data_IF_826834298945
#
_entry.id   IF_826834298945
#
_cell.length_a   1.000
_cell.length_b   1.000
_cell.length_c   1.000
_cell.angle_alpha   90.00
_cell.angle_beta   90.00
_cell.angle_gamma   90.00
#
_symmetry.space_group_name_H-M   'P 1'
#
loop_
_entity.id
_entity.type
_entity.pdbx_description
1 polymer ?
#
# COMPACT_ATOMS: atom_id res chain seq x y z
N UNK A 1 -37.21 -41.72 38.70
CA UNK A 1 -37.79 -41.44 37.27
C UNK A 1 -36.96 -40.12 37.75
N UNK A 2 -35.43 -40.30 37.63
CA UNK A 2 -34.44 -39.06 37.45
C UNK A 2 -33.88 -38.53 35.99
N UNK A 3 -34.00 -37.54 35.81
CA UNK A 3 -33.35 -36.74 34.44
C UNK A 3 -33.14 -37.09 33.17
N UNK A 4 -34.14 -36.29 32.27
CA UNK A 4 -33.79 -36.25 31.12
C UNK A 4 -34.43 -34.49 30.70
N UNK A 5 -33.80 -33.82 31.10
CA UNK A 5 -33.60 -31.97 29.89
C UNK A 5 -33.04 -31.52 30.69
N UNK A 6 -31.65 -31.52 30.96
CA UNK A 6 -30.26 -30.55 30.72
C UNK A 6 -29.63 -30.29 29.50
N UNK A 7 -30.24 -30.27 28.09
CA UNK A 7 -29.59 -29.76 27.10
C UNK A 7 -28.86 -28.44 27.16
N UNK A 8 -27.46 -28.48 27.06
CA UNK A 8 -26.57 -27.24 26.32
C UNK A 8 -26.78 -25.79 26.63
N UNK A 9 -25.99 -25.60 28.01
CA UNK A 9 -25.27 -24.14 28.21
C UNK A 9 -24.81 -23.54 27.01
N UNK A 10 -25.21 -23.01 26.30
CA UNK A 10 -23.55 -22.11 25.39
C UNK A 10 -23.07 -22.32 25.39
N UNK A 11 -21.94 -23.67 24.60
CA UNK A 11 -20.29 -23.27 24.27
C UNK A 11 -20.03 -22.05 23.13
N UNK A 12 -19.39 -21.56 24.41
CA UNK A 12 -18.75 -20.30 23.83
C UNK A 12 -17.38 -20.57 23.11
N UNK A 13 -17.85 -20.58 21.36
CA UNK A 13 -16.98 -20.71 20.48
C UNK A 13 -15.56 -20.90 20.97
N UNK A 14 -15.29 -22.24 20.90
CA UNK A 14 -13.41 -22.10 21.17
C UNK A 14 -12.73 -21.27 19.80
N UNK A 15 -11.69 -20.33 20.62
CA UNK A 15 -10.68 -19.42 20.14
C UNK A 15 -10.01 -20.14 18.91
N UNK A 16 -10.32 -19.57 17.67
CA UNK A 16 -9.80 -20.18 16.88
C UNK A 16 -7.90 -19.90 16.90
N UNK A 17 -6.91 -21.20 16.27
CA UNK A 17 -5.98 -21.13 16.67
C UNK A 17 -5.29 -21.29 15.30
N UNK A 18 -3.52 -21.19 15.04
CA UNK A 18 -3.04 -21.26 13.88
C UNK A 18 -2.81 -22.53 13.74
N UNK A 19 -2.83 -23.14 12.38
CA UNK A 19 -1.85 -24.82 12.32
C UNK A 19 -0.58 -24.72 12.93
N UNK A 20 -0.07 -23.41 12.56
CA UNK A 20 1.30 -23.93 12.61
C UNK A 20 2.42 -22.65 12.80
N UNK A 21 3.19 -22.61 13.39
CA UNK A 21 4.25 -21.09 13.99
C UNK A 21 4.27 -20.10 12.62
N UNK A 22 4.44 -20.78 10.86
CA UNK A 22 5.03 -20.76 9.99
C UNK A 22 3.94 -19.64 9.99
N UNK A 23 2.51 -20.43 9.45
CA UNK A 23 1.64 -19.22 9.62
C UNK A 23 1.63 -17.97 10.37
N UNK A 24 1.62 -18.32 11.55
CA UNK A 24 1.55 -16.68 12.39
C UNK A 24 2.67 -15.89 11.99
N UNK A 25 4.11 -16.37 12.01
CA UNK A 25 5.04 -15.65 11.51
C UNK A 25 5.01 -14.76 9.84
N UNK A 26 4.25 -15.68 9.13
CA UNK A 26 4.14 -15.11 7.49
C UNK A 26 2.68 -13.98 7.87
N UNK A 27 2.07 -14.29 8.49
CA UNK A 27 1.21 -13.34 8.73
C UNK A 27 1.51 -12.05 9.24
N UNK A 28 2.34 -12.18 10.18
CA UNK A 28 2.93 -10.80 10.71
C UNK A 28 3.96 -9.97 10.30
N UNK A 29 4.58 -10.67 9.10
CA UNK A 29 5.34 -10.11 7.81
C UNK A 29 4.68 -9.53 6.62
N UNK A 30 3.80 -10.18 6.37
CA UNK A 30 2.83 -9.87 5.58
C UNK A 30 1.58 -8.39 6.05
N UNK A 31 1.84 -8.17 6.87
CA UNK A 31 1.15 -7.05 8.07
C UNK A 31 2.10 -6.09 7.52
N UNK A 32 3.64 -6.34 8.08
CA UNK A 32 4.24 -5.35 8.21
C UNK A 32 4.93 -4.96 6.52
N UNK A 33 4.89 -5.76 5.42
CA UNK A 33 5.10 -5.30 4.20
C UNK A 33 3.85 -5.18 3.68
N UNK A 34 3.36 -3.49 3.88
CA UNK A 34 2.73 -3.03 2.46
C UNK A 34 3.42 -2.47 1.34
N UNK A 35 2.09 -1.69 0.90
CA UNK A 35 2.60 -0.80 -0.62
C UNK A 35 3.67 0.33 -0.02
N UNK A 36 3.68 1.07 0.62
CA UNK A 36 4.47 1.71 1.70
C UNK A 36 5.97 1.02 1.38
N UNK A 37 5.85 -0.07 1.46
CA UNK A 37 8.13 -0.40 1.19
C UNK A 37 8.14 -0.20 0.40
N UNK A 38 7.62 -0.37 -1.29
CA UNK A 38 7.59 -0.23 -2.13
C UNK A 38 8.06 0.74 -2.76
N UNK A 39 7.25 1.89 -2.36
CA UNK A 39 7.29 3.32 -3.25
C UNK A 39 7.76 4.48 -2.09
N UNK A 40 7.41 4.67 -0.76
CA UNK A 40 7.39 5.58 -0.05
C UNK A 40 8.75 5.49 0.83
N UNK A 41 8.83 4.47 1.39
CA UNK A 41 10.43 4.49 1.83
C UNK A 41 11.82 4.34 0.76
N UNK A 42 11.68 4.14 -0.24
CA UNK A 42 12.81 4.44 -1.44
C UNK A 42 12.71 6.37 -1.39
N UNK A 43 11.62 6.54 -1.57
CA UNK A 43 11.39 8.33 -1.57
C UNK A 43 11.56 9.32 -0.60
N UNK A 44 11.41 9.05 0.79
CA UNK A 44 11.58 9.15 2.27
C UNK A 44 13.51 9.10 2.20
N UNK A 45 13.78 7.83 2.19
CA UNK A 45 15.40 7.75 1.78
C UNK A 45 15.73 8.80 0.62
N UNK A 46 15.49 8.52 -0.90
CA UNK A 46 16.06 9.85 -1.39
C UNK A 46 15.94 11.15 -1.26
N UNK A 47 15.06 11.20 -0.74
CA UNK A 47 14.30 13.01 -0.02
C UNK A 47 15.29 13.70 0.63
N UNK A 48 15.78 12.69 1.55
CA UNK A 48 16.34 12.81 3.26
C UNK A 48 17.26 12.91 2.89
N UNK A 49 18.08 12.32 2.26
CA UNK A 49 19.73 12.83 2.25
C UNK A 49 20.38 11.01 1.62
N UNK A 50 19.29 10.50 1.15
CA UNK A 50 19.98 8.99 0.25
C UNK A 50 20.56 7.69 1.68
N UNK A 51 21.48 6.87 1.11
CA UNK A 51 21.95 6.47 2.49
C UNK A 51 22.19 6.87 3.45
N UNK A 52 22.75 8.28 3.44
CA UNK A 52 22.91 9.14 4.85
C UNK A 52 21.46 8.60 5.92
N UNK A 53 20.10 8.75 5.36
CA UNK A 53 19.01 8.33 5.82
C UNK A 53 18.75 7.50 6.84
N UNK A 54 19.80 6.39 5.94
CA UNK A 54 19.51 4.73 6.49
C UNK A 54 19.98 4.61 8.15
N UNK A 55 21.02 5.31 8.77
CA UNK A 55 21.53 5.92 10.20
C UNK A 55 20.42 6.08 11.07
N UNK A 56 20.04 7.11 11.45
CA UNK A 56 18.60 7.73 11.78
C UNK A 56 17.49 6.32 11.71
N UNK A 57 17.22 6.17 10.62
CA UNK A 57 16.65 4.67 10.85
C UNK A 57 16.28 3.59 11.19
N UNK A 58 17.32 2.94 10.97
CA UNK A 58 18.00 1.77 11.34
C UNK A 58 18.40 1.71 13.21
N UNK A 59 18.21 3.45 13.58
CA UNK A 59 18.38 3.25 14.87
C UNK A 59 17.26 4.05 15.46
N UNK A 60 16.26 4.16 14.95
CA UNK A 60 14.72 4.54 15.37
C UNK A 60 14.15 3.35 15.20
N UNK A 61 14.44 2.14 14.59
CA UNK A 61 13.82 1.17 14.33
C UNK A 61 14.58 -0.05 15.39
N UNK A 62 15.66 0.60 15.97
CA UNK A 62 15.77 -0.70 17.00
C UNK A 62 15.90 0.08 18.15
N UNK A 63 15.86 1.18 18.71
CA UNK A 63 15.07 2.23 19.90
C UNK A 63 13.91 1.87 20.07
N UNK A 64 12.98 2.03 18.83
CA UNK A 64 11.43 2.00 19.01
C UNK A 64 10.22 1.06 18.72
N UNK A 65 10.52 0.92 16.88
CA UNK A 65 10.33 0.03 15.93
C UNK A 65 9.98 -1.67 16.70
N UNK A 66 11.08 -1.95 16.77
CA UNK A 66 11.44 -3.17 17.44
C UNK A 66 10.47 -3.39 18.71
N UNK A 67 10.88 -3.03 19.99
CA UNK A 67 10.76 -2.81 20.87
C UNK A 67 8.88 -2.66 20.95
N UNK A 68 8.52 -1.70 20.51
CA UNK A 68 7.01 -1.48 19.95
C UNK A 68 6.16 -2.82 19.67
N UNK A 69 6.94 -3.51 18.68
CA UNK A 69 5.84 -4.77 17.33
C UNK A 69 6.17 -6.29 18.45
N UNK A 70 7.55 -5.77 19.30
CA UNK A 70 7.65 -6.90 20.51
C UNK A 70 6.33 -6.89 21.88
N UNK A 71 6.49 -5.53 22.56
CA UNK A 71 5.92 -5.34 23.36
C UNK A 71 3.72 -5.45 22.84
N UNK A 72 3.38 -4.95 21.72
CA UNK A 72 2.37 -5.46 21.32
C UNK A 72 2.25 -6.60 20.99
N UNK A 73 2.99 -7.66 20.29
CA UNK A 73 2.92 -8.83 19.97
C UNK A 73 2.64 -9.78 21.15
N UNK A 74 3.72 -9.39 22.43
CA UNK A 74 3.49 -10.18 23.54
C UNK A 74 2.33 -9.63 24.47
N UNK A 75 1.53 -8.62 24.42
CA UNK A 75 0.66 -8.07 25.01
C UNK A 75 -0.94 -8.96 24.24
N UNK A 76 -0.73 -9.04 22.95
CA UNK A 76 -1.52 -9.67 22.47
C UNK A 76 -1.90 -11.22 22.66
N UNK A 77 -0.87 -12.00 22.77
CA UNK A 77 -0.85 -13.27 23.19
C UNK A 77 -1.01 -13.55 24.94
N UNK A 78 -0.65 -12.36 25.93
CA UNK A 78 -0.57 -12.92 27.12
C UNK A 78 -2.31 -12.50 27.76
N UNK A 79 -2.69 -11.50 26.83
CA UNK A 79 -4.12 -10.97 27.06
C UNK A 79 -5.11 -11.71 26.60
N UNK A 80 -5.02 -12.81 25.60
CA UNK A 80 -5.16 -13.34 24.75
C UNK A 80 -6.82 -12.80 24.01
N UNK A 81 -7.05 -11.42 24.08
CA UNK A 81 -8.03 -10.54 24.06
C UNK A 81 -7.76 -9.66 23.07
N UNK A 82 -8.96 -8.92 22.26
CA UNK A 82 -9.08 -8.53 20.75
C UNK A 82 -8.76 -6.76 21.79
N UNK A 83 -8.43 -5.91 20.24
CA UNK A 83 -8.19 -5.20 20.91
C UNK A 83 -9.10 -4.03 21.78
N UNK A 84 -10.63 -4.33 21.88
CA UNK A 84 -11.58 -3.67 22.56
C UNK A 84 -11.19 -3.51 24.35
N UNK A 85 -10.71 -5.19 24.50
CA UNK A 85 -10.88 -5.48 25.38
C UNK A 85 -9.53 -5.69 26.18
N UNK A 86 -8.62 -5.66 25.77
CA UNK A 86 -6.82 -5.49 26.22
C UNK A 86 -7.02 -4.41 27.21
N UNK A 87 -7.29 -3.28 26.88
CA UNK A 87 -7.13 -1.72 27.68
C UNK A 87 -8.41 -2.03 29.20
N UNK A 88 -8.63 -3.63 29.28
CA UNK A 88 -9.80 -2.84 30.72
C UNK A 88 -8.44 -3.49 31.77
N UNK A 89 -7.07 -3.99 31.26
CA UNK A 89 -5.77 -3.75 32.40
C UNK A 89 -5.35 -2.46 32.95
N UNK A 90 -6.27 -0.89 32.23
CA UNK A 90 -5.96 0.25 32.75
C UNK A 90 -7.61 1.12 32.06
N UNK A 91 -8.37 1.51 33.79
CA UNK A 91 -9.24 2.08 33.09
C UNK A 91 -9.28 3.77 32.54
N UNK A 92 -8.11 4.12 32.50
CA UNK A 92 -7.98 5.21 31.91
C UNK A 92 -7.37 5.44 30.62
N UNK A 93 -7.02 4.00 30.21
CA UNK A 93 -6.91 4.02 28.89
C UNK A 93 -8.09 3.02 28.15
N UNK A 94 -9.12 2.78 28.67
CA UNK A 94 -10.76 2.50 28.23
C UNK A 94 -11.22 2.90 26.74
N UNK A 95 -10.65 3.90 26.75
CA UNK A 95 -10.97 4.85 25.47
C UNK A 95 -9.90 4.25 23.84
N UNK A 96 -9.24 3.65 24.30
CA UNK A 96 -7.84 3.52 23.50
C UNK A 96 -7.96 2.55 22.04
N UNK A 97 -8.94 1.43 22.83
CA UNK A 97 -9.50 0.35 21.82
C UNK A 97 -10.65 0.92 20.68
N UNK A 98 -11.15 2.03 21.32
CA UNK A 98 -12.45 2.37 20.53
C UNK A 98 -11.73 2.93 19.42
N UNK A 99 -10.69 4.06 19.94
CA UNK A 99 -9.78 5.29 18.70
C UNK A 99 -9.28 4.05 17.52
N UNK A 100 -8.69 3.07 18.44
CA UNK A 100 -8.22 2.09 17.31
C UNK A 100 -9.11 1.77 16.52
N UNK A 101 -10.34 1.06 16.84
CA UNK A 101 -10.99 0.68 15.88
C UNK A 101 -11.66 1.70 14.82
N UNK A 102 -11.88 3.12 15.40
CA UNK A 102 -12.17 4.30 14.24
C UNK A 102 -11.02 4.64 13.40
N UNK A 103 -9.84 4.42 14.24
CA UNK A 103 -8.36 4.25 12.68
C UNK A 103 -8.58 3.02 12.45
N UNK A 104 -8.64 2.07 12.52
CA UNK A 104 -8.88 0.94 11.49
C UNK A 104 -10.45 0.64 10.45
N UNK A 105 -11.37 1.72 10.90
CA UNK A 105 -12.28 1.86 9.92
C UNK A 105 -11.81 2.99 8.57
N UNK A 106 -11.15 3.54 9.17
CA UNK A 106 -10.91 4.88 7.95
C UNK A 106 -9.53 4.48 7.47
N UNK A 107 -8.80 3.42 7.97
CA UNK A 107 -7.49 3.25 6.78
C UNK A 107 -8.42 1.98 6.38
N UNK A 108 -9.47 1.20 6.77
CA UNK A 108 -9.72 0.28 5.90
C UNK A 108 -10.24 0.82 4.11
N UNK A 109 -11.23 1.57 4.60
CA UNK A 109 -11.95 2.51 3.25
C UNK A 109 -11.38 2.86 2.32
N UNK A 110 -9.98 3.77 2.85
CA UNK A 110 -8.89 4.52 1.90
C UNK A 110 -7.93 3.46 1.38
N UNK A 111 -7.53 2.28 1.96
CA UNK A 111 -6.55 1.37 1.53
C UNK A 111 -7.55 0.16 0.35
N UNK A 112 -8.48 0.53 0.69
CA UNK A 112 -9.70 -0.61 -0.30
C UNK A 112 -9.76 -0.24 -1.79
N UNK A 113 -9.77 1.92 -1.56
CA UNK A 113 -9.75 2.48 -2.79
C UNK A 113 -8.30 1.95 -3.43
N UNK A 114 -7.28 2.13 -2.90
CA UNK A 114 -5.75 2.18 -3.22
C UNK A 114 -5.66 0.80 -3.75
N UNK A 115 -6.43 -0.52 -3.12
CA UNK A 115 -5.98 -1.69 -3.63
C UNK A 115 -7.10 -1.82 -5.38
N UNK A 116 -8.52 -0.91 -5.51
CA UNK A 116 -8.55 -0.98 -6.54
C UNK A 116 -7.92 -1.00 -7.90
N UNK A 117 -7.29 -0.17 -7.43
CA UNK A 117 -6.06 0.99 -8.95
C UNK A 117 -5.63 0.36 -9.31
N UNK A 118 -4.59 -0.81 -9.03
CA UNK A 118 -4.21 -1.97 -9.62
C UNK A 118 -5.13 -3.31 -10.43
N UNK A 119 -6.47 -3.44 -9.50
CA UNK A 119 -6.85 -4.27 -10.43
C UNK A 119 -7.50 -3.95 -11.71
N UNK A 120 -8.24 -2.57 -11.64
CA UNK A 120 -8.42 -1.99 -12.73
C UNK A 120 -6.93 -1.68 -13.46
N UNK A 121 -6.10 -1.55 -13.43
CA UNK A 121 -4.44 -1.53 -14.04
C UNK A 121 -4.53 -2.94 -14.75
N UNK A 122 -4.36 -3.87 -13.65
CA UNK A 122 -4.35 -5.67 -14.46
C UNK A 122 -5.40 -5.93 -15.65
N UNK A 123 -6.36 -5.58 -14.90
CA UNK A 123 -8.30 -5.50 -16.13
C UNK A 123 -7.56 -5.03 -17.53
N UNK A 124 -7.34 -3.78 -17.08
CA UNK A 124 -6.96 -3.49 -18.46
C UNK A 124 -5.20 -3.84 -19.15
N UNK A 125 -4.53 -4.31 -18.82
CA UNK A 125 -2.94 -4.99 -18.92
C UNK A 125 -3.10 -6.02 -20.09
N UNK A 126 -4.66 -7.14 -19.93
CA UNK A 126 -4.45 -8.06 -21.11
C UNK A 126 -4.89 -7.76 -22.31
N UNK A 127 -4.90 -6.23 -22.64
CA UNK A 127 -5.28 -5.57 -23.84
C UNK A 127 -3.75 -5.61 -24.70
N UNK A 128 -4.06 -6.15 -26.23
CA UNK A 128 -2.63 -6.31 -27.12
C UNK A 128 -1.53 -4.69 -27.27
N UNK A 129 -2.34 -3.51 -26.97
CA UNK A 129 -1.58 -2.17 -27.21
C UNK A 129 -2.13 -1.39 -25.82
N UNK A 130 -1.37 -0.85 -24.81
CA UNK A 130 -1.18 -0.41 -23.86
C UNK A 130 -2.18 0.39 -23.85
N UNK A 131 -3.09 0.99 -22.80
CA UNK A 131 -3.94 2.04 -23.19
C UNK A 131 -3.18 3.74 -22.63
N UNK A 132 -1.74 3.25 -22.11
CA UNK A 132 -1.23 4.35 -21.33
C UNK A 132 0.29 4.12 -22.54
N UNK A 133 -0.23 3.83 -23.26
CA UNK A 133 1.52 3.97 -24.34
C UNK A 133 1.15 5.05 -24.86
N UNK A 134 0.19 5.44 -25.42
CA UNK A 134 0.07 6.32 -26.63
C UNK A 134 -0.50 7.96 -25.97
N UNK A 135 -0.57 8.91 -26.92
CA UNK A 135 -1.34 9.88 -26.59
C UNK A 135 -2.91 9.96 -27.54
N UNK A 136 -2.92 8.47 -28.21
CA UNK A 136 -3.96 8.72 -29.05
C UNK A 136 -5.50 8.59 -28.91
N UNK A 137 -5.78 8.52 -27.43
CA UNK A 137 -6.87 8.29 -27.10
C UNK A 137 -7.68 9.28 -26.04
N UNK A 138 -9.57 9.23 -26.47
CA UNK A 138 -10.28 10.58 -26.17
C UNK A 138 -10.05 10.95 -24.79
N UNK A 139 -9.33 10.45 -23.96
CA UNK A 139 -9.05 11.25 -22.06
C UNK A 139 -7.78 11.88 -22.30
N UNK A 140 -6.69 12.08 -23.75
CA UNK A 140 -5.86 12.78 -23.64
C UNK A 140 -6.02 14.14 -24.13
N UNK A 141 -5.01 14.89 -23.43
CA UNK A 141 -4.77 16.27 -23.89
C UNK A 141 -4.32 16.50 -24.91
N UNK A 142 -3.77 18.16 -25.59
CA UNK A 142 -3.28 18.55 -26.63
C UNK A 142 -1.80 18.52 -25.72
N UNK A 143 -1.81 18.48 -24.41
CA UNK A 143 -0.47 18.53 -23.83
C UNK A 143 0.33 17.09 -23.51
N UNK A 144 -0.11 15.95 -24.31
CA UNK A 144 0.11 14.13 -23.88
C UNK A 144 1.36 14.54 -24.78
N UNK A 145 2.70 13.88 -24.39
CA UNK A 145 3.66 13.66 -24.97
C UNK A 145 4.56 12.40 -24.97
N UNK A 146 4.46 11.46 -25.75
CA UNK A 146 5.12 10.33 -25.09
C UNK A 146 7.06 10.40 -24.76
N UNK A 147 7.16 9.61 -23.64
CA UNK A 147 8.70 9.63 -23.27
C UNK A 147 9.47 9.49 -24.20
N UNK A 148 10.87 10.35 -24.31
CA UNK A 148 11.66 10.45 -25.12
C UNK A 148 11.18 11.74 -26.94
N UNK A 149 10.39 12.02 -26.83
CA UNK A 149 10.27 13.20 -27.74
C UNK A 149 10.49 13.90 -27.38
N UNK A 150 11.91 14.76 -28.65
CA UNK A 150 12.87 15.58 -28.41
C UNK A 150 12.05 17.09 -28.27
N UNK A 151 12.60 17.92 -27.48
CA UNK A 151 12.09 19.37 -26.82
C UNK A 151 11.82 20.10 -28.50
N UNK A 152 12.84 20.04 -29.39
CA UNK A 152 12.59 20.60 -30.66
C UNK A 152 11.38 19.71 -31.73
N UNK A 153 10.83 18.52 -31.52
CA UNK A 153 9.71 18.14 -32.25
C UNK A 153 8.36 19.01 -31.28
N UNK A 154 8.46 18.92 -30.08
CA UNK A 154 7.34 19.50 -29.04
C UNK A 154 7.50 21.17 -29.70
N UNK A 155 8.27 22.10 -29.65
CA UNK A 155 8.45 23.30 -30.29
C UNK A 155 8.11 23.42 -31.63
N UNK A 156 8.40 22.42 -32.20
CA UNK A 156 8.05 22.84 -33.95
C UNK A 156 6.60 22.49 -33.80
N UNK A 157 5.48 21.48 -32.68
CA UNK A 157 4.12 21.02 -32.90
C UNK A 157 3.65 22.60 -32.26
N UNK A 158 4.15 23.29 -31.56
CA UNK A 158 3.47 24.48 -31.18
C UNK A 158 4.42 25.57 -30.79
N UNK A 159 4.78 26.65 -31.92
CA UNK A 159 5.79 27.57 -31.98
C UNK A 159 5.39 28.60 -30.69
N UNK A 160 6.19 29.00 -29.65
CA UNK A 160 5.56 30.52 -29.09
C UNK A 160 4.77 29.81 -27.93
N UNK A 161 4.77 29.25 -27.27
CA UNK A 161 4.15 28.75 -25.84
C UNK A 161 5.68 28.29 -25.02
N UNK A 162 5.29 28.99 -23.74
CA UNK A 162 6.53 28.06 -22.61
C UNK A 162 5.74 26.94 -22.53
N UNK A 163 6.07 25.26 -22.83
CA UNK A 163 5.40 24.12 -22.82
C UNK A 163 5.93 22.97 -21.48
N UNK A 164 7.35 23.99 -21.36
CA UNK A 164 7.91 23.20 -20.65
C UNK A 164 7.43 22.96 -19.12
N UNK A 165 5.91 23.47 -18.29
CA UNK A 165 5.66 23.54 -17.23
C UNK A 165 4.39 22.53 -17.74
N UNK A 166 3.73 22.41 -18.51
CA UNK A 166 2.62 21.46 -18.53
C UNK A 166 2.54 20.22 -19.63
N UNK A 167 3.48 19.84 -19.73
CA UNK A 167 4.13 18.58 -20.74
C UNK A 167 3.23 17.47 -19.51
N UNK A 168 2.76 16.60 -19.98
CA UNK A 168 2.02 15.79 -19.62
C UNK A 168 2.38 14.20 -19.91
N UNK A 169 2.35 13.38 -19.04
CA UNK A 169 2.95 11.81 -19.98
C UNK A 169 1.25 10.87 -20.13
N UNK A 170 1.51 10.15 -21.30
CA UNK A 170 -0.02 9.26 -21.73
C UNK A 170 -0.47 8.46 -19.99
N UNK A 171 0.80 7.95 -19.71
CA UNK A 171 0.33 7.05 -18.25
C UNK A 171 -0.18 7.97 -17.30
N UNK A 172 0.53 9.41 -17.23
CA UNK A 172 -0.10 10.33 -16.16
C UNK A 172 -1.80 11.08 -16.48
N UNK A 173 -1.81 11.60 -17.64
CA UNK A 173 -3.20 11.21 -18.00
C UNK A 173 -4.19 10.30 -18.21
N UNK A 174 -3.82 9.18 -18.58
CA UNK A 174 -4.46 8.28 -18.08
C UNK A 174 -5.12 7.55 -16.80
N UNK A 175 -4.02 7.76 -15.80
CA UNK A 175 -4.40 7.97 -14.43
C UNK A 175 -5.58 8.79 -14.03
N UNK A 176 -5.05 10.42 -14.23
CA UNK A 176 -5.78 11.24 -14.01
C UNK A 176 -7.18 11.16 -14.30
N UNK A 177 -7.21 11.61 -15.65
CA UNK A 177 -8.14 12.13 -16.47
C UNK A 177 -9.24 10.06 -16.96
N UNK A 178 -9.02 9.73 -16.85
CA UNK A 178 -9.58 8.15 -17.53
C UNK A 178 -9.85 7.30 -16.08
N UNK A 179 -8.81 7.52 -15.55
CA UNK A 179 -9.36 6.04 -14.51
C UNK A 179 -9.73 7.05 -12.79
N UNK A 180 -9.76 8.17 -12.56
CA UNK A 180 -9.83 9.48 -11.29
C UNK A 180 -10.71 9.75 -11.87
N UNK A 181 -10.95 10.59 -13.02
CA UNK A 181 -11.64 11.29 -13.50
C UNK A 181 -11.64 12.59 -12.78
N UNK A 182 -10.70 13.19 -12.75
CA UNK A 182 -10.39 13.84 -11.26
C UNK A 182 -11.03 15.19 -11.14
N UNK A 183 -11.62 15.93 -10.61
CA UNK A 183 -12.52 17.04 -10.64
C UNK A 183 -12.04 18.18 -10.05
N UNK A 184 -12.55 19.38 -10.03
CA UNK A 184 -11.53 20.80 -10.10
C UNK A 184 -11.12 21.17 -8.74
N UNK A 185 -11.87 20.24 -7.61
CA UNK A 185 -11.56 20.62 -6.37
C UNK A 185 -12.38 20.20 -5.45
N UNK A 186 -11.98 20.15 -4.34
CA UNK A 186 -12.21 18.96 -2.98
C UNK A 186 -14.09 19.55 -2.94
N UNK A 187 -14.53 20.85 -3.24
CA UNK A 187 -15.95 21.31 -3.12
C UNK A 187 -16.76 20.90 -4.03
N UNK A 188 -16.49 20.29 -5.18
CA UNK A 188 -17.40 19.39 -6.34
C UNK A 188 -16.31 18.41 -6.51
N UNK A 189 -17.05 17.15 -5.91
CA UNK A 189 -16.53 16.06 -5.79
C UNK A 189 -17.23 14.91 -6.89
N UNK A 190 -17.45 15.74 -8.23
CA UNK A 190 -17.78 15.10 -9.20
C UNK A 190 -18.81 14.02 -9.27
N UNK A 191 -18.75 13.27 -10.20
CA UNK A 191 -19.54 11.58 -10.22
C UNK A 191 -18.80 10.46 -9.89
N UNK A 192 -19.54 9.41 -9.91
CA UNK A 192 -19.32 8.17 -8.98
C UNK A 192 -19.08 7.48 -10.68
N UNK A 193 -17.35 7.28 -10.51
CA UNK A 193 -16.66 6.83 -11.71
C UNK A 193 -17.17 5.48 -11.90
N UNK A 194 -17.90 4.39 -12.17
CA UNK A 194 -18.12 3.29 -12.30
C UNK A 194 -17.58 1.80 -12.68
N UNK A 195 -16.06 2.04 -13.41
CA UNK A 195 -15.83 1.23 -13.27
C UNK A 195 -14.36 0.90 -11.89
N UNK A 196 -14.55 2.02 -11.54
CA UNK A 196 -13.86 2.13 -10.27
C UNK A 196 -14.04 1.16 -9.04
N UNK A 197 -16.03 1.87 -9.48
CA UNK A 197 -16.89 1.30 -8.33
C UNK A 197 -16.68 0.04 -8.39
N UNK A 198 -16.81 -0.96 -9.21
CA UNK A 198 -17.08 -2.10 -9.76
C UNK A 198 -15.46 -3.20 -9.03
N UNK A 199 -14.42 -2.32 -9.45
CA UNK A 199 -12.97 -2.70 -8.72
C UNK A 199 -13.45 -2.98 -7.09
N UNK A 200 -13.46 -1.70 -6.13
CA UNK A 200 -13.66 -1.45 -5.46
C UNK A 200 -14.49 -2.74 -4.77
N UNK A 201 -15.77 -2.92 -5.24
CA UNK A 201 -16.73 -4.22 -4.89
C UNK A 201 -15.77 -5.47 -4.94
N UNK A 202 -15.30 -5.91 -6.27
CA UNK A 202 -14.77 -7.38 -6.13
C UNK A 202 -13.35 -7.03 -5.29
N UNK A 203 -12.91 -5.99 -4.87
CA UNK A 203 -11.71 -5.83 -3.78
C UNK A 203 -12.37 -6.34 -2.14
N UNK A 204 -13.46 -6.06 -2.13
CA UNK A 204 -14.10 -5.77 -0.90
C UNK A 204 -14.74 -7.71 -0.94
N UNK A 205 -15.07 -8.10 -2.17
CA UNK A 205 -15.29 -9.70 -1.96
C UNK A 205 -14.12 -10.50 -1.68
N UNK A 206 -13.02 -10.16 -2.57
CA UNK A 206 -11.89 -11.03 -2.29
C UNK A 206 -11.36 -10.72 -1.01
N UNK A 207 -11.47 -9.39 -0.08
CA UNK A 207 -10.99 -9.68 1.18
C UNK A 207 -12.01 -10.49 2.34
N UNK A 208 -12.79 -10.31 1.63
CA UNK A 208 -13.99 -11.20 2.63
C UNK A 208 -13.88 -12.63 2.57
N UNK A 209 -13.21 -12.92 1.38
CA UNK A 209 -13.27 -14.33 0.89
C UNK A 209 -11.71 -14.56 1.60
N UNK A 210 -10.56 -13.87 1.51
CA UNK A 210 -9.85 -13.95 2.52
C UNK A 210 -10.32 -14.57 3.62
N UNK A 211 -10.62 -13.96 4.39
CA UNK A 211 -11.21 -13.25 6.03
C UNK A 211 -12.55 -14.71 6.45
N UNK A 212 -13.28 -15.10 5.45
CA UNK A 212 -14.67 -15.90 5.71
C UNK A 212 -14.57 -17.43 6.82
N UNK A 213 -13.40 -17.28 7.01
CA UNK A 213 -13.33 -18.78 7.63
C UNK A 213 -12.16 -18.31 8.74
N UNK A 214 -11.83 -16.85 8.84
CA UNK A 214 -11.09 -16.68 10.11
C UNK A 214 -9.16 -16.94 9.66
N UNK A 215 -8.89 -17.18 10.73
CA UNK A 215 -7.24 -17.19 10.73
C UNK A 215 -7.00 -18.96 9.89
N UNK A 216 -7.92 -19.70 10.12
CA UNK A 216 -7.57 -21.03 9.02
C UNK A 216 -7.52 -20.58 7.29
N UNK A 217 -8.51 -19.40 7.45
CA UNK A 217 -8.18 -18.95 5.74
C UNK A 217 -6.98 -18.37 5.44
N UNK A 218 -7.24 -17.17 6.34
CA UNK A 218 -6.26 -15.98 6.39
C UNK A 218 -4.34 -16.99 6.28
N UNK A 219 -4.59 -17.84 7.28
CA UNK A 219 -3.01 -18.49 7.18
C UNK A 219 -2.60 -19.56 5.91
N UNK A 220 -3.52 -19.03 4.92
CA UNK A 220 -3.47 -20.33 3.57
C UNK A 220 -3.46 -19.06 2.83
N UNK A 221 -4.06 -18.33 2.35
CA UNK A 221 -4.02 -17.16 1.86
C UNK A 221 -2.77 -16.73 1.51
N UNK A 222 -2.06 -16.53 3.04
CA UNK A 222 -0.58 -15.52 3.23
C UNK A 222 0.24 -16.32 2.72
N UNK A 223 0.45 -16.94 2.63
CA UNK A 223 1.12 -18.21 2.10
C UNK A 223 1.61 -17.65 0.53
N UNK A 224 0.54 -17.17 -0.30
CA UNK A 224 0.95 -16.81 -1.57
C UNK A 224 0.87 -15.13 -1.41
N UNK A 225 0.10 -13.74 -0.50
CA UNK A 225 0.06 -12.65 -1.26
C UNK A 225 1.35 -12.27 -0.26
N UNK A 226 1.86 -13.26 0.77
CA UNK A 226 3.24 -12.73 1.14
C UNK A 226 4.81 -12.59 0.72
N UNK A 227 4.44 -13.74 0.06
CA UNK A 227 5.83 -14.43 -1.11
C UNK A 227 5.54 -14.15 -2.43
N UNK A 228 4.50 -13.72 -3.08
CA UNK A 228 4.79 -13.84 -4.23
C UNK A 228 4.98 -12.35 -4.97
N UNK A 229 5.16 -11.36 -3.98
CA UNK A 229 5.38 -9.68 -4.01
C UNK A 229 6.65 -9.48 -3.73
N UNK A 230 7.47 -10.38 -3.03
CA UNK A 230 9.11 -10.88 -2.86
C UNK A 230 9.39 -11.33 -4.42
N UNK A 231 9.00 -12.41 -5.08
CA UNK A 231 9.05 -12.72 -6.17
C UNK A 231 9.18 -11.67 -7.18
N UNK A 232 8.07 -11.07 -7.61
CA UNK A 232 8.16 -10.11 -8.26
C UNK A 232 8.82 -9.12 -8.22
N UNK A 233 8.88 -8.67 -7.19
CA UNK A 233 10.30 -7.53 -6.46
C UNK A 233 11.63 -7.92 -7.15
N UNK A 234 11.68 -9.60 -7.38
CA UNK A 234 13.00 -9.97 -6.95
C UNK A 234 13.58 -10.06 -8.95
N UNK A 235 12.43 -10.36 -9.82
CA UNK A 235 12.57 -10.23 -11.13
C UNK A 235 12.60 -8.39 -11.55
N UNK A 236 11.83 -7.45 -10.99
CA UNK A 236 12.31 -6.53 -11.32
C UNK A 236 13.12 -6.06 -10.81
N UNK A 237 13.80 -6.43 -10.05
CA UNK A 237 15.53 -5.71 -9.76
C UNK A 237 16.52 -6.42 -10.63
N UNK A 238 16.43 -7.67 -11.10
CA UNK A 238 16.86 -8.21 -12.02
C UNK A 238 16.69 -7.53 -13.54
N UNK A 239 15.45 -7.20 -13.82
CA UNK A 239 15.02 -6.37 -15.28
C UNK A 239 15.93 -5.14 -15.03
N UNK A 240 15.09 -3.83 -13.92
CA UNK A 240 15.81 -3.19 -13.17
C UNK A 240 16.96 -2.90 -13.70
N UNK A 241 18.32 -3.75 -13.18
CA UNK A 241 19.72 -3.70 -13.23
C UNK A 241 20.32 -3.82 -14.67
N UNK A 242 19.73 -4.71 -15.68
CA UNK A 242 19.90 -4.61 -17.04
C UNK A 242 19.59 -3.89 -17.56
N UNK A 243 18.78 -2.77 -17.77
CA UNK A 243 18.31 -1.73 -18.53
C UNK A 243 19.57 -0.86 -18.19
N UNK A 244 19.78 0.05 -19.68
CA UNK A 244 20.92 1.16 -19.84
C UNK A 244 20.59 1.82 -18.51
N UNK A 245 21.92 2.57 -17.99
CA UNK A 245 22.04 3.86 -16.87
C UNK A 245 21.20 3.56 -15.47
N UNK A 246 20.87 2.18 -15.26
CA UNK A 246 20.27 1.72 -13.97
C UNK A 246 21.07 2.15 -12.80
N UNK A 247 22.44 1.86 -13.39
CA UNK A 247 23.65 2.18 -12.34
C UNK A 247 23.85 3.88 -11.41
N UNK A 248 23.18 4.76 -12.30
CA UNK A 248 23.09 6.30 -12.14
C UNK A 248 22.37 6.15 -11.09
N UNK A 249 21.20 5.79 -11.26
CA UNK A 249 19.86 5.54 -10.11
C UNK A 249 19.91 4.72 -8.78
N UNK A 250 21.01 4.17 -9.16
CA UNK A 250 21.73 3.06 -7.68
C UNK A 250 22.50 3.88 -7.40
N UNK A 251 23.43 4.32 -7.60
CA UNK A 251 24.36 5.13 -6.82
C UNK A 251 23.71 6.63 -6.96
N UNK A 252 23.04 6.73 -7.33
CA UNK A 252 22.27 8.21 -6.65
C UNK A 252 21.21 7.92 -5.67
N UNK A 253 20.62 6.59 -5.45
CA UNK A 253 20.02 6.45 -4.38
C UNK A 253 20.85 6.57 -3.10
N UNK A 254 21.55 5.72 -3.29
CA UNK A 254 23.04 5.19 -1.90
C UNK A 254 23.72 6.07 -1.59
N UNK A 255 23.73 7.24 -2.50
CA UNK A 255 25.21 8.30 -2.18
C UNK A 255 24.47 9.32 -0.83
N UNK A 256 25.45 9.15 0.27
CA UNK A 256 25.14 9.69 1.31
C UNK A 256 25.23 11.25 1.16
N UNK A 257 24.18 12.02 1.71
CA UNK A 257 24.25 13.62 1.66
C UNK A 257 24.46 14.23 2.88
N UNK A 258 25.18 14.09 4.40
CA UNK A 258 25.20 14.21 5.50
C UNK A 258 24.60 15.33 5.66
N UNK A 259 24.53 16.97 4.87
CA UNK A 259 24.52 17.60 5.30
C UNK A 259 22.58 17.89 5.51
N UNK A 260 22.14 16.82 4.58
CA UNK A 260 20.58 16.60 4.22
C UNK A 260 20.36 16.53 6.02
N UNK A 261 20.90 15.72 7.03
CA UNK A 261 20.34 15.11 8.35
C UNK A 261 20.23 16.13 9.20
N UNK A 262 20.93 17.75 8.94
CA UNK A 262 21.33 18.63 9.92
C UNK A 262 19.44 18.94 9.83
N UNK A 263 18.65 18.82 9.16
CA UNK A 263 17.38 19.20 8.92
C UNK A 263 16.30 18.60 9.48
N UNK A 264 15.87 19.84 10.61
CA UNK A 264 14.87 19.01 11.32
C UNK A 264 13.99 17.89 10.57
N UNK A 265 13.33 18.35 9.76
CA UNK A 265 12.37 17.40 8.64
C UNK A 265 12.85 15.95 8.40
N UNK A 266 14.35 15.71 8.83
CA UNK A 266 14.54 14.52 8.37
C UNK A 266 14.55 13.53 9.69
N UNK A 267 14.56 14.25 11.10
CA UNK A 267 14.32 14.06 12.12
C UNK A 267 13.35 13.55 12.55
N UNK A 268 11.85 13.96 12.21
CA UNK A 268 10.46 13.19 12.37
C UNK A 268 9.72 12.84 11.38
#
# INVERSE_FOLDING_TARGET
MRQSSEQDVTSVPERGSWACKTEFLLSCLGYAIGIGNVWRFPYLCYRNGGGAFLVPYLLMLFLCGIPLFFMETVLGQFSSSGCLTVFKICPLFKGAGLAILAVNFICLTYYNVIVSYPLYFLAVSFQHKLPWEDCGNPWNTDMCYKLGTSQEDIQMSRPGQNLTNRIKTPADEFFHNKILEISDGISNPGTIVWPLLICVVISWVVVFLCIMKGVKSVGKVVYFTATFPFVILFVLLVRGLTLPGAMQGVLFYISPQWGQLTNLKVRV
#
